data_IF_793156873013
#
_entry.id   IF_793156873013
#
_cell.length_a   1.000
_cell.length_b   1.000
_cell.length_c   1.000
_cell.angle_alpha   90.00
_cell.angle_beta   90.00
_cell.angle_gamma   90.00
#
_symmetry.space_group_name_H-M   'P 1'
#
loop_
_entity.id
_entity.type
_entity.pdbx_description
1 polymer ?
#
# COMPACT_ATOMS: atom_id res chain seq x y z
N UNK A 1 -35.29 -58.85 10.29
CA UNK A 1 -36.01 -57.81 9.52
C UNK A 1 -36.62 -57.11 11.39
N UNK A 2 -35.48 -55.28 11.04
CA UNK A 2 -35.60 -54.36 11.74
C UNK A 2 -34.59 -54.02 12.41
N UNK A 3 -33.13 -54.60 12.00
CA UNK A 3 -32.17 -53.43 12.60
C UNK A 3 -31.32 -52.89 11.08
N UNK A 4 -31.50 -53.26 10.29
CA UNK A 4 -30.84 -53.06 9.01
C UNK A 4 -31.28 -52.46 8.53
N UNK A 5 -32.84 -51.54 8.71
CA UNK A 5 -33.58 -49.86 8.47
C UNK A 5 -33.43 -48.87 9.38
N UNK A 6 -32.56 -49.60 10.62
CA UNK A 6 -32.27 -47.76 11.24
C UNK A 6 -31.21 -46.93 11.02
N UNK A 7 -30.31 -47.75 9.82
CA UNK A 7 -29.41 -47.08 9.75
C UNK A 7 -29.65 -45.84 8.95
N UNK A 8 -30.92 -46.12 7.91
CA UNK A 8 -31.00 -45.27 6.68
C UNK A 8 -31.41 -43.72 6.72
N UNK A 9 -32.12 -43.69 8.14
CA UNK A 9 -32.81 -42.51 8.41
C UNK A 9 -31.65 -41.49 9.54
N UNK A 10 -30.80 -42.09 9.49
CA UNK A 10 -29.57 -40.76 9.76
C UNK A 10 -28.82 -39.77 9.45
N UNK A 11 -29.09 -40.23 7.73
CA UNK A 11 -28.10 -39.11 6.56
C UNK A 11 -29.29 -37.53 6.50
N UNK A 12 -30.28 -37.38 7.28
CA UNK A 12 -30.89 -35.81 7.38
C UNK A 12 -30.20 -34.63 7.19
N UNK A 13 -29.20 -34.59 5.67
CA UNK A 13 -29.58 -33.69 5.03
C UNK A 13 -28.40 -32.79 6.14
N UNK A 14 -27.39 -32.22 5.80
CA UNK A 14 -26.45 -30.94 6.05
C UNK A 14 -26.71 -30.35 4.64
N UNK A 15 -27.93 -30.08 4.76
CA UNK A 15 -28.19 -29.45 3.12
C UNK A 15 -27.98 -27.76 3.99
N UNK A 16 -26.56 -27.65 3.85
CA UNK A 16 -26.06 -26.03 3.82
C UNK A 16 -27.05 -25.20 3.01
N UNK A 17 -27.88 -24.89 3.48
CA UNK A 17 -28.39 -23.60 2.65
C UNK A 17 -27.89 -22.32 2.81
N UNK A 18 -26.85 -22.25 1.99
CA UNK A 18 -26.27 -20.84 1.63
C UNK A 18 -27.23 -19.68 1.07
N UNK A 19 -28.21 -19.18 1.78
CA UNK A 19 -28.90 -18.25 1.67
C UNK A 19 -27.80 -17.12 0.37
N UNK A 20 -28.13 -16.95 -0.22
CA UNK A 20 -27.36 -15.69 -1.31
C UNK A 20 -27.60 -14.76 -0.60
N UNK A 21 -27.45 -13.84 0.07
CA UNK A 21 -27.75 -12.19 0.16
C UNK A 21 -26.95 -11.86 -1.20
N UNK A 22 -28.18 -11.24 -1.74
CA UNK A 22 -27.40 -10.51 -2.73
C UNK A 22 -27.63 -8.76 -1.33
N UNK A 23 -27.01 -8.59 -1.33
CA UNK A 23 -26.73 -7.08 -0.66
C UNK A 23 -26.47 -5.87 -2.04
N UNK A 24 -27.71 -5.40 -1.84
CA UNK A 24 -27.83 -4.39 -2.73
C UNK A 24 -27.53 -3.15 -2.04
N UNK A 25 -25.89 -3.00 -2.42
CA UNK A 25 -25.34 -1.66 -2.22
C UNK A 25 -25.51 -0.46 -3.43
N UNK A 26 -26.21 0.58 -2.90
CA UNK A 26 -26.55 1.15 -4.00
C UNK A 26 -26.07 1.99 -4.51
N UNK A 27 -25.76 2.56 -5.78
CA UNK A 27 -24.58 3.19 -6.80
C UNK A 27 -24.02 4.05 -5.36
N UNK A 28 -23.13 3.58 -5.61
CA UNK A 28 -22.33 4.53 -4.93
C UNK A 28 -21.76 6.17 -5.36
N UNK A 29 -21.76 6.96 -4.44
CA UNK A 29 -21.35 8.33 -4.83
C UNK A 29 -19.73 8.05 -5.65
N UNK A 30 -19.41 8.57 -6.87
CA UNK A 30 -18.55 8.45 -7.48
C UNK A 30 -17.02 9.69 -7.32
N UNK A 31 -16.25 9.38 -6.51
CA UNK A 31 -15.15 10.11 -6.06
C UNK A 31 -13.56 10.26 -7.05
N UNK A 32 -13.26 11.29 -6.87
CA UNK A 32 -12.12 11.53 -7.27
C UNK A 32 -11.06 10.51 -6.36
N UNK A 33 -10.23 9.99 -6.82
CA UNK A 33 -9.22 8.94 -5.94
C UNK A 33 -7.74 9.28 -6.43
N UNK A 34 -7.19 9.85 -5.48
CA UNK A 34 -5.69 10.64 -5.86
C UNK A 34 -4.96 9.48 -5.05
N UNK A 35 -3.99 9.17 -5.80
CA UNK A 35 -2.47 8.60 -5.28
C UNK A 35 -1.74 8.89 -5.76
N UNK A 36 -0.35 8.99 -5.37
CA UNK A 36 0.81 9.30 -6.04
C UNK A 36 2.31 9.27 -5.35
N UNK A 37 3.35 9.64 -5.87
CA UNK A 37 4.34 8.86 -5.70
C UNK A 37 5.75 10.44 -5.34
N UNK A 38 5.90 10.69 -4.14
CA UNK A 38 6.87 12.36 -3.94
C UNK A 38 8.43 11.43 -3.44
N UNK A 39 9.52 11.18 -3.84
CA UNK A 39 10.56 10.70 -3.36
C UNK A 39 11.71 11.43 -3.56
N UNK A 40 12.79 11.24 -2.65
CA UNK A 40 14.29 12.18 -2.81
C UNK A 40 15.40 11.33 -4.05
N UNK A 41 14.43 10.02 -4.93
CA UNK A 41 15.29 9.56 -5.78
C UNK A 41 14.83 10.26 -6.93
N UNK A 42 15.94 10.45 -7.88
CA UNK A 42 15.62 10.95 -9.37
C UNK A 42 14.67 10.05 -10.04
N UNK A 43 13.89 10.65 -10.98
CA UNK A 43 12.99 9.99 -11.44
C UNK A 43 11.57 9.55 -10.77
N UNK A 44 10.46 9.08 -11.64
CA UNK A 44 9.32 8.05 -11.09
C UNK A 44 8.28 9.66 -10.07
N UNK A 45 8.43 10.50 -10.29
CA UNK A 45 7.82 11.14 -9.29
C UNK A 45 6.27 11.83 -10.47
N UNK A 46 5.01 10.80 -9.38
CA UNK A 46 4.08 10.77 -10.19
C UNK A 46 2.27 11.54 -9.15
N UNK A 47 1.73 11.69 -9.86
CA UNK A 47 0.28 12.03 -9.30
C UNK A 47 -0.44 11.26 -10.06
N UNK A 48 -1.37 9.87 -9.98
CA UNK A 48 -2.44 9.07 -10.38
C UNK A 48 -3.72 9.65 -10.06
N UNK A 49 -4.51 9.75 -11.02
CA UNK A 49 -5.84 10.22 -11.40
C UNK A 49 -7.08 9.49 -11.66
N UNK A 50 -7.66 8.71 -10.54
CA UNK A 50 -9.10 8.11 -11.27
C UNK A 50 -10.20 8.06 -10.72
N UNK A 51 -11.47 7.41 -10.81
CA UNK A 51 -12.64 8.00 -10.64
C UNK A 51 -12.60 6.51 -9.27
N UNK A 52 -13.40 6.78 -8.53
CA UNK A 52 -14.03 5.69 -7.51
C UNK A 52 -14.42 4.57 -7.88
N UNK A 53 -14.75 3.38 -8.19
CA UNK A 53 -15.17 2.34 -8.78
C UNK A 53 -16.34 1.43 -7.95
N UNK A 54 -17.54 0.87 -8.03
CA UNK A 54 -18.53 0.09 -7.16
C UNK A 54 -17.42 -1.05 -6.73
N UNK A 55 -18.12 -1.19 -5.50
CA UNK A 55 -17.50 -2.03 -4.91
C UNK A 55 -17.40 -3.87 -5.85
N UNK A 56 -18.42 -4.21 -6.18
CA UNK A 56 -18.69 -5.67 -7.18
C UNK A 56 -17.64 -5.25 -8.66
N UNK A 57 -17.17 -4.04 -8.80
CA UNK A 57 -16.49 -3.83 -10.25
C UNK A 57 -15.64 -4.69 -10.57
N UNK A 58 -15.76 -5.73 -11.35
CA UNK A 58 -14.09 -5.84 -11.69
C UNK A 58 -13.67 -5.42 -12.82
N UNK A 59 -14.07 -4.29 -13.07
CA UNK A 59 -12.93 -3.64 -14.12
C UNK A 59 -12.35 -2.24 -13.42
N UNK A 60 -11.46 -2.01 -13.98
CA UNK A 60 -10.23 -1.20 -13.32
C UNK A 60 -10.92 0.29 -13.14
N UNK A 61 -10.59 1.03 -12.17
CA UNK A 61 -11.35 2.67 -11.84
C UNK A 61 -10.62 3.09 -13.05
N UNK A 62 -11.64 3.84 -13.54
CA UNK A 62 -11.47 4.40 -14.95
C UNK A 62 -10.55 6.02 -14.68
N UNK A 63 -9.74 6.10 -15.35
CA UNK A 63 -8.81 6.81 -15.09
C UNK A 63 -9.76 8.69 -15.29
N UNK A 64 -8.66 9.45 -15.10
CA UNK A 64 -8.71 11.02 -14.90
C UNK A 64 -7.99 12.06 -15.75
N UNK A 65 -8.42 12.44 -16.65
CA UNK A 65 -7.41 12.71 -17.94
C UNK A 65 -7.72 14.25 -18.05
N UNK A 66 -6.35 15.04 -18.61
CA UNK A 66 -6.60 16.70 -19.03
C UNK A 66 -6.83 18.11 -17.72
N UNK A 67 -6.52 17.39 -16.71
CA UNK A 67 -6.32 17.89 -15.35
C UNK A 67 -5.51 18.65 -15.12
N UNK A 68 -5.48 20.41 -14.62
CA UNK A 68 -4.02 20.49 -14.37
C UNK A 68 -3.60 20.12 -12.68
N UNK A 69 -2.32 19.64 -12.86
CA UNK A 69 -1.58 19.08 -11.31
C UNK A 69 -0.36 20.07 -11.03
N UNK A 70 -0.66 20.92 -10.17
CA UNK A 70 0.29 21.39 -9.43
C UNK A 70 0.66 20.65 -8.27
N UNK A 71 2.09 20.94 -7.66
CA UNK A 71 2.79 20.49 -6.17
C UNK A 71 3.39 21.81 -5.93
N UNK A 72 3.15 22.50 -5.05
CA UNK A 72 3.95 23.35 -4.42
C UNK A 72 4.86 22.70 -2.99
N UNK A 73 6.01 23.11 -2.82
CA UNK A 73 7.40 22.80 -2.32
C UNK A 73 7.55 23.92 -0.92
N UNK A 74 7.15 24.60 -0.79
CA UNK A 74 7.14 25.83 -0.48
C UNK A 74 8.17 26.76 -1.20
N UNK A 75 9.04 26.09 -1.83
CA UNK A 75 10.27 27.12 -2.40
C UNK A 75 9.48 27.23 -3.84
N UNK A 76 9.06 26.39 -4.95
CA UNK A 76 8.25 26.75 -6.06
C UNK A 76 7.36 25.97 -6.52
N UNK A 77 6.25 26.10 -7.10
CA UNK A 77 5.16 25.17 -7.75
C UNK A 77 5.41 24.98 -8.71
N UNK A 78 5.47 23.15 -9.03
CA UNK A 78 5.56 22.54 -10.23
C UNK A 78 4.59 21.97 -11.28
N UNK A 79 4.44 22.22 -12.10
CA UNK A 79 3.09 21.55 -12.63
C UNK A 79 3.77 20.07 -13.33
N UNK A 80 2.72 19.29 -12.79
CA UNK A 80 2.78 17.62 -12.92
C UNK A 80 1.90 17.73 -14.67
N UNK A 81 2.39 16.92 -15.59
CA UNK A 81 2.44 16.66 -16.93
C UNK A 81 1.94 15.20 -16.91
N UNK A 82 0.18 15.06 -17.83
CA UNK A 82 -0.36 13.92 -17.88
C UNK A 82 0.45 13.27 -18.75
N UNK A 83 0.80 11.94 -18.59
CA UNK A 83 1.48 10.98 -20.00
C UNK A 83 0.89 10.19 -20.72
N UNK A 84 1.02 10.55 -22.02
CA UNK A 84 0.46 10.37 -23.59
C UNK A 84 0.08 8.71 -23.13
N UNK A 85 1.26 8.13 -22.82
CA UNK A 85 1.54 6.35 -23.07
C UNK A 85 0.83 5.78 -21.24
N UNK A 86 0.81 6.61 -20.70
CA UNK A 86 0.08 5.83 -19.19
C UNK A 86 -1.23 7.03 -18.61
N UNK A 87 -2.24 7.10 -19.11
CA UNK A 87 -3.58 7.71 -18.81
C UNK A 87 -4.03 7.69 -17.73
N UNK A 88 -3.75 9.20 -17.30
CA UNK A 88 -4.23 9.66 -15.57
C UNK A 88 -3.22 9.37 -14.77
N UNK A 89 -1.84 9.10 -15.55
CA UNK A 89 -0.60 9.26 -14.75
C UNK A 89 -0.19 10.80 -14.69
N UNK A 90 0.51 11.66 -13.93
CA UNK A 90 0.43 13.16 -14.03
C UNK A 90 2.41 12.97 -13.35
N UNK A 91 3.37 13.06 -14.07
CA UNK A 91 4.39 13.05 -14.21
C UNK A 91 5.74 14.66 -14.10
N UNK A 92 6.09 14.37 -13.00
CA UNK A 92 7.09 15.65 -12.55
C UNK A 92 7.66 15.80 -13.44
N UNK A 93 8.29 17.09 -14.23
CA UNK A 93 9.97 17.12 -14.91
C UNK A 93 10.66 16.10 -14.32
N UNK A 94 11.69 15.71 -15.19
CA UNK A 94 12.98 14.70 -14.72
C UNK A 94 13.63 15.47 -14.15
N UNK A 95 13.84 16.45 -13.71
CA UNK A 95 15.14 17.12 -12.53
C UNK A 95 14.10 17.00 -11.22
N UNK A 96 12.79 16.86 -11.05
CA UNK A 96 12.13 16.88 -9.93
C UNK A 96 12.60 16.12 -8.50
N UNK A 97 12.95 16.12 -7.95
CA UNK A 97 13.24 15.40 -6.85
C UNK A 97 12.43 15.82 -5.79
N UNK A 98 11.81 14.97 -4.49
CA UNK A 98 10.87 15.27 -2.95
C UNK A 98 12.62 15.59 -2.27
N UNK A 99 11.89 16.56 -1.21
CA UNK A 99 13.45 16.56 -0.14
C UNK A 99 12.64 16.55 1.16
N UNK A 100 13.50 15.72 2.04
CA UNK A 100 12.77 15.00 3.24
C UNK A 100 12.34 16.17 3.96
N UNK A 101 11.45 16.23 4.80
CA UNK A 101 11.11 17.19 5.73
C UNK A 101 10.37 18.38 5.35
N UNK A 102 9.74 18.25 4.01
CA UNK A 102 9.09 19.19 3.23
C UNK A 102 7.71 19.09 2.86
N UNK A 103 6.44 19.65 3.65
CA UNK A 103 5.60 19.92 3.61
C UNK A 103 5.00 20.11 1.47
N UNK A 104 4.24 18.77 1.11
CA UNK A 104 3.74 19.37 -0.11
C UNK A 104 2.64 19.62 -0.59
N UNK A 105 1.68 20.82 -1.26
CA UNK A 105 0.56 21.07 -1.45
C UNK A 105 -0.03 20.88 -2.48
N UNK A 106 -0.19 19.82 -2.42
CA UNK A 106 -1.13 19.01 -3.86
C UNK A 106 -1.89 20.22 -4.40
N UNK A 107 -2.61 20.81 -5.17
CA UNK A 107 -3.77 21.25 -6.28
C UNK A 107 -4.44 20.72 -7.39
N UNK A 108 -5.50 20.08 -7.35
CA UNK A 108 -6.27 19.73 -8.72
C UNK A 108 -7.15 20.47 -9.81
N UNK A 109 -7.11 20.66 -10.60
CA UNK A 109 -8.17 21.10 -10.99
C UNK A 109 -8.85 20.30 -12.50
N UNK A 110 -10.11 19.47 -11.96
CA UNK A 110 -10.37 18.81 -13.49
C UNK A 110 -10.86 19.46 -14.59
N UNK A 111 -10.30 18.60 -15.75
CA UNK A 111 -11.43 19.29 -16.60
C UNK A 111 -12.94 19.00 -17.00
N UNK A 112 -13.30 18.16 -16.33
CA UNK A 112 -14.70 17.68 -15.97
C UNK A 112 -15.02 17.47 -14.47
N UNK A 113 -16.17 18.31 -14.25
CA UNK A 113 -16.89 18.07 -12.62
C UNK A 113 -16.89 16.74 -12.14
N UNK A 114 -16.42 15.89 -11.16
CA UNK A 114 -16.88 15.37 -10.59
C UNK A 114 -17.80 15.28 -9.46
N UNK A 115 -19.41 14.98 -9.38
CA UNK A 115 -20.06 15.19 -8.68
C UNK A 115 -20.02 16.71 -8.15
N UNK A 116 -19.86 17.73 -9.47
CA UNK A 116 -19.74 19.21 -9.59
C UNK A 116 -18.73 19.36 -8.89
N UNK A 117 -17.72 19.05 -8.18
CA UNK A 117 -16.55 19.87 -7.74
C UNK A 117 -15.74 19.48 -9.02
N UNK A 118 -14.79 20.39 -8.86
CA UNK A 118 -13.61 20.92 -10.46
C UNK A 118 -12.35 20.87 -9.51
N UNK A 119 -12.29 21.66 -8.42
CA UNK A 119 -11.15 22.31 -7.92
C UNK A 119 -11.01 21.40 -6.47
N UNK A 120 -9.50 20.56 -6.58
CA UNK A 120 -9.27 19.67 -4.85
C UNK A 120 -7.77 20.06 -4.35
N UNK A 121 -8.01 19.79 -3.31
CA UNK A 121 -6.41 20.20 -2.41
C UNK A 121 -6.20 18.96 -1.51
N UNK A 122 -4.72 18.69 -1.50
CA UNK A 122 -4.23 17.74 -0.29
C UNK A 122 -2.76 18.59 -0.01
N UNK A 123 -2.54 18.26 1.47
CA UNK A 123 -0.98 18.24 1.33
C UNK A 123 -0.83 17.29 2.49
N UNK A 124 0.44 16.86 2.04
CA UNK A 124 1.54 15.68 3.62
C UNK A 124 2.59 16.21 2.97
N UNK A 125 3.24 15.61 4.18
CA UNK A 125 5.07 16.09 5.03
C UNK A 125 5.40 14.85 4.49
N UNK A 126 6.70 14.99 3.63
CA UNK A 126 7.75 13.92 3.30
C UNK A 126 8.37 13.89 4.76
N UNK A 127 8.41 12.81 4.97
CA UNK A 127 8.91 12.43 7.17
C UNK A 127 10.31 12.76 6.66
N UNK A 128 11.22 12.55 7.71
CA UNK A 128 13.09 12.62 7.49
C UNK A 128 13.00 11.29 7.62
N UNK A 129 13.79 10.80 7.05
CA UNK A 129 14.64 9.52 6.75
C UNK A 129 15.72 9.13 7.81
N UNK A 130 15.13 8.71 8.60
CA UNK A 130 16.69 7.72 9.57
C UNK A 130 17.41 7.25 9.17
N UNK A 131 19.11 7.79 9.27
CA UNK A 131 19.60 7.47 8.44
C UNK A 131 21.01 6.20 8.38
N UNK A 132 20.98 5.96 9.32
CA UNK A 132 21.90 4.99 10.61
C UNK A 132 21.11 3.33 10.73
N UNK A 133 21.47 3.13 9.20
CA UNK A 133 21.51 1.91 9.47
C UNK A 133 22.63 1.40 9.14
N UNK A 134 22.96 0.43 9.63
CA UNK A 134 24.43 -0.61 9.66
C UNK A 134 24.27 -1.66 9.08
N UNK A 135 23.44 -2.50 8.78
CA UNK A 135 23.35 -3.75 7.94
C UNK A 135 22.14 -4.32 7.78
N UNK A 136 22.00 -5.34 6.42
CA UNK A 136 20.28 -6.10 6.85
C UNK A 136 21.16 -7.81 6.20
N UNK A 137 20.61 -8.35 7.17
CA UNK A 137 20.80 -9.61 6.55
C UNK A 137 19.50 -10.41 6.07
N UNK A 138 19.79 -11.38 5.24
CA UNK A 138 18.86 -12.15 4.50
C UNK A 138 18.85 -13.47 4.99
N UNK A 139 17.72 -14.47 5.93
CA UNK A 139 18.35 -15.61 6.40
C UNK A 139 17.38 -16.36 5.76
N UNK A 140 17.08 -17.88 5.71
CA UNK A 140 16.03 -18.56 5.47
C UNK A 140 15.88 -19.25 6.87
N UNK A 141 14.81 -19.15 7.19
CA UNK A 141 14.26 -19.71 8.32
C UNK A 141 13.67 -21.08 7.84
N UNK A 142 14.64 -22.31 7.53
CA UNK A 142 13.40 -23.92 7.15
C UNK A 142 12.44 -24.47 7.93
N UNK A 143 12.50 -23.70 8.96
CA UNK A 143 10.90 -24.32 10.03
C UNK A 143 10.24 -23.44 9.27
N UNK A 144 10.02 -22.33 9.22
CA UNK A 144 8.98 -21.48 8.74
C UNK A 144 8.79 -21.33 7.28
N UNK A 145 9.71 -22.12 6.87
CA UNK A 145 10.07 -22.11 5.15
C UNK A 145 9.55 -20.43 4.37
N UNK A 146 10.24 -19.58 4.94
CA UNK A 146 10.59 -18.24 4.66
C UNK A 146 11.88 -17.62 5.39
N UNK A 147 12.07 -16.53 4.20
CA UNK A 147 13.07 -15.90 4.22
C UNK A 147 13.26 -14.49 5.06
N UNK A 148 13.99 -14.24 6.25
CA UNK A 148 13.87 -13.21 7.15
C UNK A 148 14.65 -12.18 6.36
N UNK A 149 14.34 -10.84 6.49
CA UNK A 149 14.88 -9.66 6.80
C UNK A 149 15.18 -9.27 7.75
N UNK A 150 16.53 -9.19 7.99
CA UNK A 150 16.93 -8.60 9.25
C UNK A 150 17.42 -7.16 9.26
N UNK A 151 16.91 -6.59 9.91
CA UNK A 151 17.20 -5.02 10.23
C UNK A 151 18.29 -4.44 11.53
N UNK A 152 19.62 -4.31 10.78
CA UNK A 152 20.33 -3.58 11.96
C UNK A 152 20.33 -2.29 11.95
N UNK A 153 20.09 -1.21 12.64
CA UNK A 153 20.02 0.55 12.33
C UNK A 153 19.75 0.37 14.35
N UNK A 154 20.66 2.15 14.39
CA UNK A 154 20.05 3.05 15.35
C UNK A 154 18.74 3.63 15.36
N UNK A 155 17.95 3.53 15.91
CA UNK A 155 16.86 4.35 15.85
C UNK A 155 16.68 6.00 16.73
N UNK A 156 16.34 7.08 16.05
CA UNK A 156 16.62 7.92 16.93
C UNK A 156 14.96 8.07 17.95
N UNK A 157 15.42 9.16 18.82
CA UNK A 157 14.38 9.30 19.94
C UNK A 157 13.28 9.58 19.66
N UNK A 158 12.56 9.95 18.55
CA UNK A 158 11.55 9.88 18.15
C UNK A 158 9.91 9.58 17.58
N UNK A 159 8.76 9.55 17.59
CA UNK A 159 8.15 8.47 17.18
C UNK A 159 7.97 8.24 15.56
N UNK A 160 8.34 7.48 15.14
CA UNK A 160 8.35 7.15 13.86
C UNK A 160 7.48 5.95 13.61
N UNK A 161 7.07 6.06 11.79
CA UNK A 161 6.55 4.95 11.06
C UNK A 161 7.28 4.51 9.83
N UNK A 162 7.07 3.24 9.70
CA UNK A 162 7.91 2.84 8.80
C UNK A 162 7.46 1.80 7.68
N UNK A 163 7.53 1.81 6.65
CA UNK A 163 6.77 0.90 5.37
C UNK A 163 8.34 0.22 4.86
N UNK A 164 8.57 -1.19 4.78
CA UNK A 164 9.78 -1.83 3.91
C UNK A 164 8.75 -2.72 2.97
N UNK A 165 9.40 -2.46 2.02
CA UNK A 165 9.63 -2.87 0.58
C UNK A 165 10.72 -4.30 0.33
N UNK A 166 10.87 -5.11 -0.52
CA UNK A 166 11.95 -5.82 -1.44
C UNK A 166 11.57 -5.94 -2.33
N UNK A 167 13.28 -5.68 -3.30
CA UNK A 167 13.37 -5.69 -4.50
C UNK A 167 14.37 -7.02 -4.65
N UNK A 168 14.58 -8.05 -5.53
CA UNK A 168 15.10 -8.57 -6.20
C UNK A 168 15.76 -8.39 -7.56
N UNK A 169 17.47 -8.34 -7.70
CA UNK A 169 17.79 -8.09 -8.79
C UNK A 169 17.06 -6.59 -9.32
N UNK A 170 16.69 -5.65 -8.75
CA UNK A 170 16.43 -4.41 -9.39
C UNK A 170 15.02 -4.44 -9.37
N UNK A 171 14.01 -5.25 -9.68
CA UNK A 171 12.61 -5.32 -9.19
C UNK A 171 12.17 -5.52 -8.19
N UNK A 172 11.26 -4.87 -7.69
CA UNK A 172 10.65 -4.83 -6.60
C UNK A 172 9.58 -5.93 -6.40
N UNK A 173 9.32 -6.88 -5.67
CA UNK A 173 9.04 -8.45 -4.99
C UNK A 173 7.81 -7.99 -4.22
N UNK A 174 7.43 -6.84 -3.31
CA UNK A 174 6.93 -6.69 -2.54
C UNK A 174 5.46 -5.58 -2.91
N UNK A 175 5.28 -5.15 -4.05
CA UNK A 175 4.91 -4.10 -4.69
C UNK A 175 3.09 -3.89 -4.18
N UNK A 176 2.69 -5.21 -3.71
CA UNK A 176 1.15 -5.20 -3.84
C UNK A 176 0.80 -5.18 -1.93
N UNK A 177 -0.08 -4.09 -1.69
CA UNK A 177 -0.47 -3.82 -0.06
C UNK A 177 -0.39 -4.49 0.78
N UNK A 178 -0.98 -5.96 0.21
CA UNK A 178 -1.04 -7.05 1.06
C UNK A 178 0.70 -7.38 1.84
N UNK A 179 1.44 -7.15 0.91
CA UNK A 179 2.71 -7.45 1.11
C UNK A 179 3.74 -6.86 1.17
N UNK A 180 3.10 -5.33 1.96
CA UNK A 180 4.02 -4.38 2.48
C UNK A 180 4.56 -4.72 3.90
N UNK A 181 5.13 -4.56 4.95
CA UNK A 181 5.47 -4.27 6.42
C UNK A 181 5.17 -2.90 6.70
N UNK A 182 4.65 -2.93 7.41
CA UNK A 182 4.11 -1.29 8.16
C UNK A 182 4.56 -1.53 9.51
N UNK A 183 5.42 -0.90 10.42
CA UNK A 183 5.52 -0.80 11.56
C UNK A 183 5.78 0.28 12.26
N UNK A 184 5.25 0.87 14.03
CA UNK A 184 6.00 1.83 14.19
C UNK A 184 7.72 1.81 14.74
N UNK A 185 8.07 2.48 15.57
CA UNK A 185 9.14 2.35 16.34
C UNK A 185 9.11 1.66 17.78
N UNK A 186 7.83 1.29 18.19
CA UNK A 186 7.49 1.66 19.67
C UNK A 186 8.81 1.02 20.34
N UNK A 187 9.43 -0.13 19.92
CA UNK A 187 9.71 -1.69 20.71
C UNK A 187 11.22 -1.13 20.52
N UNK A 188 11.26 -0.29 19.38
CA UNK A 188 12.87 0.13 19.29
C UNK A 188 13.51 1.68 19.48
N UNK A 189 12.31 2.59 20.10
CA UNK A 189 12.69 3.90 19.78
C UNK A 189 13.90 4.28 20.81
N UNK A 190 14.95 5.24 20.44
CA UNK A 190 16.12 5.56 20.86
C UNK A 190 16.82 4.47 20.98
N UNK A 191 17.06 3.49 20.59
CA UNK A 191 17.70 2.04 20.53
C UNK A 191 18.21 1.72 19.59
N UNK A 192 19.44 0.58 19.64
CA UNK A 192 19.29 -0.36 18.32
C UNK A 192 18.60 -1.62 17.96
N UNK A 193 18.34 -1.91 16.69
CA UNK A 193 17.16 -2.44 16.49
C UNK A 193 17.92 -4.31 16.27
N UNK A 194 19.12 -4.12 16.56
CA UNK A 194 19.81 -5.51 16.86
C UNK A 194 19.26 -6.61 16.56
N UNK A 195 18.94 -6.94 15.19
CA UNK A 195 18.24 -7.84 13.74
C UNK A 195 16.65 -7.70 13.96
N UNK A 196 15.93 -6.49 14.06
CA UNK A 196 14.56 -6.65 13.62
C UNK A 196 14.46 -7.45 12.59
N UNK A 197 13.59 -8.59 12.67
CA UNK A 197 12.74 -8.68 11.48
C UNK A 197 11.76 -8.03 11.04
N UNK A 198 11.84 -7.27 9.66
CA UNK A 198 11.13 -5.93 8.88
C UNK A 198 10.43 -6.54 7.95
N UNK A 199 10.83 -7.57 7.34
CA UNK A 199 9.67 -8.38 6.27
C UNK A 199 9.97 -9.88 5.91
N UNK A 200 9.26 -10.69 5.69
CA UNK A 200 9.19 -12.15 5.05
C UNK A 200 8.96 -12.23 3.90
N UNK A 201 9.71 -13.20 3.21
CA UNK A 201 9.07 -13.49 2.25
C UNK A 201 9.13 -14.92 1.98
N UNK A 202 8.19 -15.58 0.96
CA UNK A 202 8.12 -16.93 0.28
C UNK A 202 9.52 -17.26 0.32
N UNK A 203 9.88 -18.64 0.44
CA UNK A 203 10.82 -19.63 0.21
C UNK A 203 11.17 -19.35 -1.59
N UNK A 204 10.36 -19.89 -2.09
CA UNK A 204 10.35 -19.29 -3.72
C UNK A 204 10.90 -18.19 -3.94
N UNK A 205 10.76 -16.92 -3.51
CA UNK A 205 10.84 -15.67 -4.03
C UNK A 205 12.37 -14.78 -4.01
N UNK A 206 13.30 -16.13 -3.17
CA UNK A 206 14.85 -16.01 -3.37
C UNK A 206 15.74 -16.94 -3.84
N UNK A 207 16.65 -16.94 -4.19
CA UNK A 207 17.22 -18.07 -4.22
C UNK A 207 19.09 -17.23 -3.88
N UNK A 208 19.94 -18.33 -3.88
CA UNK A 208 20.98 -18.36 -3.92
C UNK A 208 22.05 -18.06 -4.63
N UNK A 209 22.62 -16.25 -4.85
CA UNK A 209 22.89 -15.73 -6.26
C UNK A 209 22.33 -14.42 -6.74
N UNK A 210 21.14 -14.13 -5.98
CA UNK A 210 20.25 -13.08 -6.22
C UNK A 210 20.71 -11.58 -5.35
N UNK A 211 20.62 -10.98 -5.56
CA UNK A 211 20.76 -9.19 -5.00
C UNK A 211 19.54 -9.22 -4.49
N UNK A 212 19.08 -8.47 -2.96
CA UNK A 212 18.24 -8.48 -2.38
C UNK A 212 18.41 -7.04 -2.11
N UNK A 213 17.49 -6.07 -2.31
CA UNK A 213 17.62 -4.69 -1.73
C UNK A 213 16.53 -4.28 -0.71
N UNK A 214 16.51 -3.98 0.53
CA UNK A 214 15.24 -3.82 1.51
C UNK A 214 15.52 -1.97 1.19
N UNK A 215 14.19 -2.16 1.26
CA UNK A 215 13.39 -0.44 0.64
C UNK A 215 13.24 0.25 2.17
N UNK A 216 13.63 1.29 2.85
CA UNK A 216 13.01 1.96 3.72
C UNK A 216 12.45 3.12 3.78
N UNK A 217 11.15 3.39 3.99
CA UNK A 217 10.11 4.55 3.99
C UNK A 217 9.67 4.79 5.12
N UNK A 218 10.32 6.17 6.00
CA UNK A 218 9.62 6.71 6.59
C UNK A 218 8.05 7.18 5.97
N UNK A 219 7.34 6.72 6.67
CA UNK A 219 5.98 7.31 6.06
C UNK A 219 5.41 7.98 7.62
N UNK A 220 4.11 9.23 7.20
CA UNK A 220 3.41 9.83 8.64
C UNK A 220 2.71 8.71 8.82
N UNK A 221 2.26 8.90 10.43
CA UNK A 221 1.30 7.98 10.73
C UNK A 221 -0.22 8.02 10.19
N UNK A 222 -0.33 8.42 9.59
CA UNK A 222 -1.78 9.07 8.92
C UNK A 222 -1.68 7.65 8.06
N UNK A 223 -0.52 7.92 7.14
CA UNK A 223 -0.66 6.72 6.18
C UNK A 223 -0.42 5.69 6.21
N UNK A 224 0.31 5.47 7.53
CA UNK A 224 0.71 4.00 8.15
C UNK A 224 -0.66 3.55 8.18
N UNK A 225 -1.80 4.36 9.24
CA UNK A 225 -3.15 3.90 9.58
C UNK A 225 -3.97 3.75 8.51
N UNK A 226 -4.00 4.35 7.43
CA UNK A 226 -4.56 4.41 5.64
C UNK A 226 -4.04 2.72 5.65
N UNK A 227 -2.64 2.39 5.00
CA UNK A 227 -2.60 1.31 5.01
C UNK A 227 -2.69 0.24 5.59
N UNK A 228 -2.28 0.29 7.02
CA UNK A 228 -2.86 -0.83 8.44
C UNK A 228 -4.48 -1.27 8.06
N UNK A 229 -5.25 -0.41 7.70
CA UNK A 229 -6.71 -0.08 7.65
C UNK A 229 -7.17 -0.79 6.47
N UNK A 230 -6.61 -0.44 5.10
CA UNK A 230 -6.21 -1.09 3.79
C UNK A 230 -5.76 -2.44 4.11
N UNK A 231 -5.05 -3.15 4.58
CA UNK A 231 -4.84 -4.34 4.58
C UNK A 231 -5.54 -5.14 5.24
N UNK A 232 -6.30 -4.85 6.25
CA UNK A 232 -7.26 -5.13 7.01
C UNK A 232 -8.75 -5.76 6.24
N UNK A 233 -9.14 -4.73 5.53
CA UNK A 233 -10.10 -4.65 4.79
C UNK A 233 -10.17 -5.65 3.22
N UNK A 234 -8.59 -6.07 2.72
CA UNK A 234 -8.38 -6.69 2.05
C UNK A 234 -7.99 -8.34 2.15
N UNK A 235 -8.00 -8.77 3.39
CA UNK A 235 -7.69 -9.82 4.12
C UNK A 235 -9.22 -10.75 3.98
N UNK A 236 -8.74 -12.09 3.61
CA UNK A 236 -9.89 -12.96 3.61
C UNK A 236 -10.64 -12.74 4.57
N UNK A 237 -11.95 -12.23 4.78
CA UNK A 237 -12.94 -12.12 5.78
C UNK A 237 -13.70 -13.27 6.11
N UNK A 238 -13.24 -13.47 7.84
CA UNK A 238 -14.04 -14.32 8.40
C UNK A 238 -15.52 -13.75 8.27
N UNK A 239 -16.83 -13.76 7.42
CA UNK A 239 -18.03 -13.60 7.94
C UNK A 239 -18.58 -13.46 9.36
N UNK A 240 -18.08 -14.14 10.63
CA UNK A 240 -18.33 -13.52 11.80
C UNK A 240 -16.87 -12.32 12.54
N UNK A 241 -16.05 -12.06 12.32
CA UNK A 241 -15.60 -11.03 12.33
C UNK A 241 -14.57 -9.93 11.57
N UNK A 242 -15.33 -10.05 10.20
CA UNK A 242 -14.52 -8.73 9.66
C UNK A 242 -15.76 -7.46 9.64
N UNK A 243 -14.88 -6.81 8.96
CA UNK A 243 -15.96 -5.12 8.76
C UNK A 243 -16.87 -5.84 7.52
N UNK A 244 -18.26 -4.87 7.67
CA UNK A 244 -19.18 -4.56 6.87
C UNK A 244 -18.97 -4.90 5.72
#
# INVERSE_FOLDING_TARGET
MNIFMAVIMGGLFLSSCTEKIDIDLGTTYTRLVVSGNITPQLGNQYIRLTKSADYFSNQPPPDVTGATVMVDDGSFSVQFIEDTNNIGYYFAPSNYIGVSGTTYDLSIKLAQPINGTVNYSANETMPILADNIDSIVVELNEKASRWMVRLYAWEPPSTDFYMFNGMRNGTIITDSVSRLNISDDRLYNGNYTAGAVVLMLYEDELQPGDTFTLILSNITEEYANFLLELQDEIRPNDPMFSGP
#
